data_IF_698665975265
#
_entry.id   IF_698665975265
#
_cell.length_a   1.000
_cell.length_b   1.000
_cell.length_c   1.000
_cell.angle_alpha   90.00
_cell.angle_beta   90.00
_cell.angle_gamma   90.00
#
_symmetry.space_group_name_H-M   'P 1'
#
loop_
_entity.id
_entity.type
_entity.pdbx_description
1 polymer ?
#
# COMPACT_ATOMS: atom_id res chain seq x y z
N UNK A 1 -22.77 19.31 -6.55
CA UNK A 1 -22.79 20.35 -6.81
C UNK A 1 -21.79 21.81 -6.73
N UNK A 2 -22.17 22.52 -7.02
CA UNK A 2 -20.70 23.49 -6.68
C UNK A 2 -21.26 24.64 -4.96
N UNK A 3 -20.01 24.49 -4.35
CA UNK A 3 -20.29 25.38 -3.17
C UNK A 3 -19.91 26.94 -3.44
N UNK A 4 -20.69 27.59 -2.86
CA UNK A 4 -20.79 28.76 -2.64
C UNK A 4 -20.08 29.77 -1.48
N UNK A 5 -19.52 30.91 -1.45
CA UNK A 5 -19.21 31.27 -0.22
C UNK A 5 -20.48 32.51 -0.13
N UNK A 6 -20.41 32.75 0.72
CA UNK A 6 -21.76 34.05 1.78
C UNK A 6 -21.84 34.94 0.59
N UNK A 7 -20.56 35.28 -0.08
CA UNK A 7 -20.94 36.40 -0.76
C UNK A 7 -21.07 35.56 -2.46
N UNK A 8 -21.64 34.52 -2.68
CA UNK A 8 -22.06 33.91 -3.85
C UNK A 8 -21.13 33.29 -4.63
N UNK A 9 -19.69 33.44 -4.52
CA UNK A 9 -18.85 33.01 -5.09
C UNK A 9 -18.35 31.45 -4.99
N UNK A 10 -18.51 30.72 -6.37
CA UNK A 10 -18.15 29.36 -6.60
C UNK A 10 -16.83 29.18 -5.49
N UNK A 11 -16.28 29.03 -4.61
CA UNK A 11 -15.23 28.06 -3.90
C UNK A 11 -14.48 26.79 -4.32
N UNK A 12 -15.70 25.92 -4.78
CA UNK A 12 -15.43 24.35 -5.48
C UNK A 12 -16.40 23.38 -5.74
N UNK A 13 -16.09 22.58 -6.19
CA UNK A 13 -17.19 21.66 -6.30
C UNK A 13 -17.26 20.34 -5.71
N UNK A 14 -18.52 20.05 -5.15
CA UNK A 14 -18.41 18.52 -4.36
C UNK A 14 -18.45 17.61 -5.34
N UNK A 15 -18.12 17.08 -4.90
CA UNK A 15 -17.38 15.07 -5.90
C UNK A 15 -17.39 14.20 -5.36
N UNK A 16 -17.72 14.24 -4.06
CA UNK A 16 -18.10 13.06 -3.01
C UNK A 16 -17.74 12.96 -1.58
N UNK A 17 -18.79 12.01 -0.94
CA UNK A 17 -19.11 12.01 0.68
C UNK A 17 -18.82 11.24 1.04
N UNK A 18 -18.43 11.53 2.41
CA UNK A 18 -18.04 10.29 3.24
C UNK A 18 -18.76 9.79 5.02
N UNK A 19 -19.84 9.62 4.32
CA UNK A 19 -21.31 9.19 5.70
C UNK A 19 -21.85 11.42 5.50
N UNK A 20 -22.37 11.05 6.98
CA UNK A 20 -22.96 12.09 7.12
C UNK A 20 -22.14 13.18 7.74
N UNK A 21 -22.24 14.76 6.99
CA UNK A 21 -21.56 16.25 7.01
C UNK A 21 -20.28 16.15 6.86
N UNK A 22 -19.55 15.06 6.16
CA UNK A 22 -18.54 15.19 5.48
C UNK A 22 -18.46 14.85 3.82
N UNK A 23 -17.87 15.72 3.23
CA UNK A 23 -17.66 15.96 1.86
C UNK A 23 -16.59 16.32 1.20
N UNK A 24 -16.12 16.27 -0.09
CA UNK A 24 -15.13 16.03 -0.52
C UNK A 24 -15.31 17.26 -1.70
N UNK A 25 -14.21 18.27 -1.60
CA UNK A 25 -14.56 19.14 -2.28
C UNK A 25 -13.74 19.49 -3.18
N UNK A 26 -13.85 19.63 -4.96
CA UNK A 26 -12.63 20.32 -5.57
C UNK A 26 -12.44 21.65 -5.23
N UNK A 27 -11.40 21.98 -5.43
CA UNK A 27 -11.30 23.81 -4.75
C UNK A 27 -10.93 24.30 -6.26
N UNK A 28 -11.96 25.46 -6.35
CA UNK A 28 -12.37 26.23 -7.67
C UNK A 28 -11.16 26.66 -8.73
N UNK A 29 -10.10 26.96 -8.25
CA UNK A 29 -8.69 27.23 -8.95
C UNK A 29 -8.29 25.93 -9.99
N UNK A 30 -8.62 24.45 -9.34
CA UNK A 30 -8.77 23.07 -10.34
C UNK A 30 -9.65 23.30 -11.42
N UNK A 31 -11.01 23.12 -10.78
CA UNK A 31 -12.04 23.75 -12.22
C UNK A 31 -11.80 24.86 -13.06
N UNK A 32 -11.10 26.09 -12.52
CA UNK A 32 -10.97 27.16 -13.24
C UNK A 32 -9.64 26.78 -14.59
N UNK A 33 -8.74 25.72 -14.09
CA UNK A 33 -7.81 25.55 -14.93
C UNK A 33 -8.54 24.41 -16.30
N UNK A 34 -9.18 23.51 -15.01
CA UNK A 34 -9.89 22.73 -16.41
C UNK A 34 -10.91 23.69 -17.63
N UNK A 35 -11.49 24.57 -17.10
CA UNK A 35 -12.68 24.88 -17.83
C UNK A 35 -11.50 25.71 -19.19
N UNK A 36 -10.49 26.43 -18.31
CA UNK A 36 -9.44 27.26 -19.42
C UNK A 36 -9.10 26.07 -20.59
N UNK A 37 -8.40 25.03 -20.14
CA UNK A 37 -8.44 24.35 -21.10
C UNK A 37 -9.07 23.73 -21.81
N UNK A 38 -10.68 23.39 -21.34
CA UNK A 38 -11.29 22.69 -22.46
C UNK A 38 -12.26 23.67 -23.23
N UNK A 39 -11.90 24.96 -22.73
CA UNK A 39 -12.35 26.28 -23.85
C UNK A 39 -11.51 26.78 -24.93
N UNK A 40 -10.09 26.11 -24.58
CA UNK A 40 -8.60 26.38 -25.48
C UNK A 40 -9.17 26.27 -26.74
N UNK A 41 -9.00 27.00 -28.25
CA UNK A 41 -9.54 27.06 -29.36
C UNK A 41 -8.25 25.80 -29.72
N UNK A 42 -8.94 24.69 -30.31
CA UNK A 42 -8.34 23.41 -30.95
C UNK A 42 -8.21 22.06 -29.97
N UNK A 43 -8.82 22.77 -28.61
CA UNK A 43 -8.88 21.58 -28.16
C UNK A 43 -10.10 20.46 -28.64
N UNK A 44 -9.44 19.35 -28.43
CA UNK A 44 -10.41 18.09 -28.73
C UNK A 44 -10.53 17.33 -27.77
N UNK A 45 -11.85 17.19 -27.27
CA UNK A 45 -12.62 16.20 -26.25
C UNK A 45 -11.43 14.60 -26.69
N UNK A 46 -10.84 14.10 -25.42
CA UNK A 46 -10.44 12.68 -25.19
C UNK A 46 -12.04 11.54 -25.39
N UNK A 47 -11.67 11.00 -26.44
CA UNK A 47 -12.51 9.59 -26.71
C UNK A 47 -13.13 8.80 -25.83
N UNK A 48 -11.95 8.72 -25.08
CA UNK A 48 -12.00 7.97 -24.02
C UNK A 48 -11.71 8.94 -22.37
N UNK A 49 -12.26 9.60 -21.31
CA UNK A 49 -12.05 10.08 -19.83
C UNK A 49 -11.42 9.21 -19.15
N UNK A 50 -11.96 7.50 -19.38
CA UNK A 50 -11.24 6.80 -18.73
C UNK A 50 -9.47 6.74 -18.48
N UNK A 51 -9.37 6.18 -20.32
CA UNK A 51 -8.05 6.32 -20.41
C UNK A 51 -7.44 7.63 -20.23
N UNK A 52 -8.10 9.04 -20.42
CA UNK A 52 -6.90 10.06 -19.62
C UNK A 52 -6.54 9.73 -18.41
N UNK A 53 -7.83 9.76 -17.79
CA UNK A 53 -7.93 8.96 -16.54
C UNK A 53 -6.75 7.32 -15.85
N UNK A 54 -6.64 6.99 -16.60
CA UNK A 54 -5.33 6.13 -16.48
C UNK A 54 -3.96 6.69 -16.48
N UNK A 55 -3.82 7.44 -17.83
CA UNK A 55 -2.77 7.94 -18.36
C UNK A 55 -2.42 8.97 -17.55
N UNK A 56 -3.08 9.73 -16.16
CA UNK A 56 -2.53 11.15 -15.64
C UNK A 56 -2.03 9.90 -14.24
N UNK A 57 -3.01 8.99 -13.96
CA UNK A 57 -2.72 7.90 -12.62
C UNK A 57 -0.94 7.65 -13.03
N UNK A 58 -0.89 7.08 -14.32
CA UNK A 58 0.34 6.26 -14.78
C UNK A 58 1.81 7.37 -14.44
N UNK A 59 1.60 8.68 -14.84
CA UNK A 59 2.27 10.17 -14.59
C UNK A 59 2.39 11.03 -13.26
N UNK A 60 1.25 10.32 -12.20
CA UNK A 60 1.11 10.20 -10.67
C UNK A 60 2.17 9.53 -10.66
N UNK A 61 1.86 8.38 -10.66
CA UNK A 61 2.98 7.02 -9.86
C UNK A 61 4.76 7.48 -10.14
N UNK A 62 4.78 7.87 -11.34
CA UNK A 62 6.18 8.13 -11.80
C UNK A 62 6.79 9.02 -10.67
N UNK A 63 5.64 9.66 -10.76
CA UNK A 63 6.34 11.26 -9.64
C UNK A 63 6.49 10.49 -8.28
N UNK A 64 5.43 9.64 -7.48
CA UNK A 64 5.54 9.76 -6.22
C UNK A 64 6.58 8.19 -6.24
N UNK A 65 6.99 7.64 -7.12
CA UNK A 65 7.95 6.58 -6.99
C UNK A 65 9.06 6.86 -7.08
N UNK A 66 9.53 8.13 -8.20
CA UNK A 66 10.19 8.91 -7.87
C UNK A 66 10.83 9.24 -7.19
N UNK A 67 10.25 9.60 -6.15
CA UNK A 67 10.89 10.48 -4.53
C UNK A 67 10.94 8.96 -3.38
N UNK A 68 10.05 8.22 -3.88
CA UNK A 68 10.13 6.48 -2.69
C UNK A 68 11.92 5.94 -3.47
N UNK A 69 12.19 6.30 -4.81
CA UNK A 69 13.86 5.24 -5.16
C UNK A 69 14.70 6.70 -4.85
N UNK A 70 14.69 8.00 -4.28
CA UNK A 70 15.31 8.91 -4.52
C UNK A 70 16.45 8.93 -3.02
N UNK A 71 16.07 8.42 -2.14
CA UNK A 71 16.58 7.96 -1.38
C UNK A 71 16.96 6.49 -0.39
N UNK A 72 17.75 6.66 0.04
CA UNK A 72 18.25 5.25 0.63
C UNK A 72 16.98 4.46 1.83
N UNK A 73 16.68 3.50 1.55
CA UNK A 73 15.88 3.06 2.33
C UNK A 73 15.91 2.72 4.02
N UNK A 74 15.42 3.62 4.97
CA UNK A 74 15.37 3.50 6.10
C UNK A 74 14.96 2.08 7.06
N UNK A 75 16.07 2.06 7.92
CA UNK A 75 15.23 0.84 8.48
C UNK A 75 15.67 0.90 10.15
N UNK A 76 14.83 -0.13 10.46
CA UNK A 76 14.62 0.04 11.82
C UNK A 76 14.57 -1.76 12.79
N UNK A 77 15.12 -1.21 13.79
CA UNK A 77 15.19 -2.82 14.53
C UNK A 77 14.52 -3.04 15.45
N UNK A 78 13.55 -4.29 14.87
CA UNK A 78 12.32 -4.62 15.13
C UNK A 78 12.42 -6.11 16.11
N UNK A 79 12.50 -6.80 16.92
CA UNK A 79 12.36 -7.86 17.48
C UNK A 79 14.06 -8.96 16.73
N UNK A 80 14.64 -8.31 16.92
CA UNK A 80 16.11 -8.92 16.02
C UNK A 80 16.29 -9.00 14.38
N UNK A 81 15.03 -8.10 14.00
CA UNK A 81 15.16 -7.87 12.71
C UNK A 81 15.18 -6.61 11.72
N UNK A 82 15.75 -6.30 10.82
CA UNK A 82 16.07 -5.03 10.72
C UNK A 82 15.10 -5.31 9.23
N UNK A 83 14.30 -4.53 9.57
CA UNK A 83 12.66 -3.58 8.62
C UNK A 83 12.74 -2.39 8.02
N UNK A 84 12.78 -1.98 6.61
CA UNK A 84 12.09 -0.75 6.71
C UNK A 84 10.91 -0.28 7.09
N UNK A 85 11.65 1.75 7.51
CA UNK A 85 10.73 2.07 7.71
C UNK A 85 10.82 3.71 7.01
N UNK A 86 9.34 4.15 7.44
CA UNK A 86 9.50 5.49 6.66
C UNK A 86 10.05 5.81 5.48
N UNK A 87 9.83 4.84 4.15
CA UNK A 87 10.50 4.90 2.70
C UNK A 87 10.77 6.29 2.33
N UNK A 88 9.83 7.19 2.61
CA UNK A 88 9.68 8.44 2.16
C UNK A 88 8.40 9.42 3.00
N UNK A 89 9.11 11.20 3.11
CA UNK A 89 8.46 12.06 3.74
C UNK A 89 7.21 12.08 3.88
N UNK A 90 6.26 10.93 2.57
CA UNK A 90 5.24 11.50 2.58
C UNK A 90 4.28 10.17 2.95
N UNK A 91 5.18 9.06 4.09
CA UNK A 91 4.31 8.04 5.08
C UNK A 91 4.62 7.85 6.81
N UNK A 92 3.21 7.98 6.63
CA UNK A 92 3.23 7.87 8.52
C UNK A 92 3.31 6.38 8.84
N UNK A 93 4.06 6.27 10.05
CA UNK A 93 4.84 5.39 10.60
C UNK A 93 4.08 5.50 11.99
N UNK A 94 3.55 4.20 12.01
CA UNK A 94 3.33 4.01 14.12
C UNK A 94 3.82 2.52 14.67
N UNK A 95 3.88 2.15 15.60
CA UNK A 95 4.21 0.74 16.40
C UNK A 95 3.21 0.39 17.26
N UNK A 96 3.31 -0.87 17.65
CA UNK A 96 2.44 -1.63 18.84
C UNK A 96 3.29 -2.61 19.35
N UNK A 97 2.93 -2.42 20.94
CA UNK A 97 3.70 -3.88 21.37
C UNK A 97 2.65 -4.59 22.47
N UNK A 98 2.48 -5.98 21.91
CA UNK A 98 1.02 -6.58 22.78
C UNK A 98 1.81 -7.69 23.51
N UNK A 99 1.61 -7.52 25.13
CA UNK A 99 2.00 -8.87 25.71
C UNK A 99 0.90 -9.11 26.76
N UNK A 100 0.68 -10.23 27.00
CA UNK A 100 -0.52 -10.73 27.51
C UNK A 100 0.00 -12.04 28.34
N UNK A 101 -0.62 -11.93 29.56
CA UNK A 101 -0.24 -13.12 30.52
C UNK A 101 -0.95 -14.29 30.21
N UNK A 102 -2.34 -14.46 29.14
CA UNK A 102 -2.97 -15.60 28.42
C UNK A 102 -2.29 -15.69 27.69
N UNK A 103 -1.63 -15.41 26.50
CA UNK A 103 -1.20 -15.63 25.49
C UNK A 103 0.11 -15.70 25.82
N UNK A 104 0.56 -17.39 25.69
CA UNK A 104 1.81 -17.69 25.01
C UNK A 104 3.01 -17.25 24.14
N UNK A 105 2.60 -15.72 23.51
CA UNK A 105 3.46 -15.27 22.53
C UNK A 105 3.33 -13.52 22.65
N UNK A 106 4.31 -13.05 22.37
CA UNK A 106 4.31 -11.48 22.06
C UNK A 106 4.43 -11.16 21.07
N UNK A 107 3.41 -10.04 20.52
CA UNK A 107 4.07 -9.11 19.37
C UNK A 107 4.39 -7.67 19.25
N UNK A 108 5.13 -7.52 18.09
CA UNK A 108 5.23 -6.16 17.92
C UNK A 108 5.39 -5.84 16.72
N UNK A 109 4.78 -4.85 16.63
CA UNK A 109 3.91 -4.63 15.21
C UNK A 109 4.95 -3.09 14.63
N UNK A 110 5.07 -2.49 13.55
CA UNK A 110 5.22 -1.97 13.27
C UNK A 110 4.45 -1.66 11.57
N UNK A 111 3.71 -0.53 11.17
CA UNK A 111 3.74 -0.20 10.26
C UNK A 111 3.31 1.17 9.75
N UNK A 112 3.44 1.57 8.25
CA UNK A 112 3.87 2.54 7.53
C UNK A 112 2.62 2.62 6.50
N UNK A 113 1.89 3.92 6.29
CA UNK A 113 1.09 4.00 4.79
C UNK A 113 1.50 5.77 4.47
N UNK A 114 1.08 5.68 3.55
CA UNK A 114 1.24 6.84 2.44
C UNK A 114 -0.21 7.57 2.86
N UNK A 115 0.25 9.03 3.34
CA UNK A 115 -1.22 9.88 3.85
C UNK A 115 -1.37 10.56 2.72
N UNK A 116 -0.58 10.76 1.05
CA UNK A 116 -1.36 11.45 0.28
C UNK A 116 -1.46 10.08 -0.85
N UNK A 117 -2.90 10.29 -1.28
CA UNK A 117 -3.30 9.61 -2.44
C UNK A 117 -4.35 9.77 -3.34
N UNK A 118 -4.67 9.25 -4.54
CA UNK A 118 -5.39 9.23 -5.49
C UNK A 118 -6.70 8.92 -5.28
N UNK A 119 -8.08 9.21 -4.82
CA UNK A 119 -9.45 8.51 -4.56
C UNK A 119 -9.86 8.76 -5.96
N UNK A 120 -10.30 7.11 -6.71
CA UNK A 120 -10.88 7.47 -8.17
C UNK A 120 -12.21 7.29 -7.73
N UNK A 121 -12.28 6.27 -6.96
CA UNK A 121 -13.73 6.41 -7.00
C UNK A 121 -13.99 5.24 -5.47
N UNK A 122 -15.09 4.97 -4.75
CA UNK A 122 -15.75 4.68 -3.78
C UNK A 122 -14.97 2.82 -3.29
N UNK A 123 -14.38 2.49 -4.36
CA UNK A 123 -13.36 1.27 -4.50
C UNK A 123 -12.15 1.10 -4.82
N UNK A 124 -11.34 2.29 -5.30
CA UNK A 124 -10.40 2.69 -5.96
C UNK A 124 -9.65 3.70 -5.51
N UNK A 125 -8.65 3.13 -5.22
CA UNK A 125 -7.09 4.38 -5.06
C UNK A 125 -6.19 4.20 -5.83
N UNK A 126 -5.78 5.32 -5.66
CA UNK A 126 -3.99 4.88 -6.46
C UNK A 126 -3.05 6.06 -5.31
N UNK A 127 -1.83 5.29 -5.50
CA UNK A 127 -1.01 5.78 -4.38
C UNK A 127 -0.55 5.23 -2.99
N UNK A 128 -1.55 4.51 -2.68
CA UNK A 128 -1.73 3.87 -1.34
C UNK A 128 -0.50 2.74 -1.28
N UNK A 129 0.62 3.15 -0.58
CA UNK A 129 1.40 2.28 0.02
C UNK A 129 0.95 1.83 1.20
N UNK A 130 1.09 0.66 1.67
CA UNK A 130 1.22 0.34 3.41
C UNK A 130 2.10 -0.89 3.41
N UNK A 131 3.23 -1.03 4.16
CA UNK A 131 3.82 -1.77 5.31
C UNK A 131 4.01 -2.12 6.24
N UNK A 132 3.90 -3.49 6.82
CA UNK A 132 3.42 -4.08 7.57
C UNK A 132 4.64 -4.49 8.30
N UNK A 133 4.97 -4.62 9.92
CA UNK A 133 5.82 -5.75 10.33
C UNK A 133 5.50 -6.21 11.51
N UNK A 134 5.07 -7.41 11.36
CA UNK A 134 4.46 -8.23 12.62
C UNK A 134 5.84 -8.89 13.14
N UNK A 135 6.42 -9.09 14.06
CA UNK A 135 7.52 -10.29 14.78
C UNK A 135 6.67 -10.52 16.14
N UNK A 136 6.76 -12.24 15.85
CA UNK A 136 5.94 -12.98 16.92
C UNK A 136 7.51 -13.70 17.35
N UNK A 137 7.01 -13.29 18.91
CA UNK A 137 7.73 -14.24 20.03
C UNK A 137 7.45 -15.01 20.94
N UNK A 138 8.60 -16.10 21.44
CA UNK A 138 7.48 -16.90 22.58
C UNK A 138 8.90 -17.61 23.15
N UNK A 139 8.59 -17.70 24.71
CA UNK A 139 9.30 -18.47 25.60
C UNK A 139 8.41 -19.49 26.07
N UNK A 140 7.16 -19.77 25.42
CA UNK A 140 6.26 -21.11 26.13
C UNK A 140 5.85 -21.99 25.20
N UNK A 141 5.90 -21.70 24.04
CA UNK A 141 5.55 -22.56 22.75
C UNK A 141 7.03 -23.25 21.93
N UNK A 142 6.38 -24.40 22.30
CA UNK A 142 7.52 -25.48 21.89
C UNK A 142 7.31 -25.16 20.23
N UNK A 143 8.72 -25.76 18.96
CA UNK A 143 8.35 -24.98 17.96
C UNK A 143 7.96 -25.47 16.76
N UNK A 144 7.10 -26.67 17.14
CA UNK A 144 5.78 -26.90 16.23
C UNK A 144 4.61 -26.19 16.64
N UNK A 145 4.19 -26.00 17.96
CA UNK A 145 3.22 -25.07 18.01
C UNK A 145 3.69 -23.61 17.88
N UNK A 146 4.90 -22.95 17.71
CA UNK A 146 5.20 -21.80 17.43
C UNK A 146 5.08 -21.86 15.60
N UNK A 147 5.50 -22.42 14.86
CA UNK A 147 5.10 -22.58 13.42
C UNK A 147 4.14 -23.19 13.08
N UNK A 148 3.25 -23.47 13.99
CA UNK A 148 1.66 -23.42 13.66
C UNK A 148 1.36 -22.18 13.74
N UNK A 149 1.30 -21.32 14.74
CA UNK A 149 0.93 -20.27 15.10
C UNK A 149 1.42 -19.05 13.85
N UNK A 150 2.89 -19.09 13.69
CA UNK A 150 3.34 -18.38 12.46
C UNK A 150 2.72 -18.89 11.04
N UNK A 151 2.42 -19.83 10.92
CA UNK A 151 1.95 -20.56 9.68
C UNK A 151 0.44 -20.00 9.52
N UNK A 152 -0.71 -19.81 10.64
CA UNK A 152 -2.04 -19.64 10.96
C UNK A 152 -1.91 -17.79 10.58
N UNK A 153 -0.89 -17.59 11.46
CA UNK A 153 -0.78 -15.89 10.97
C UNK A 153 -0.37 -14.95 10.33
N UNK A 154 0.69 -16.15 8.86
CA UNK A 154 0.79 -15.90 7.31
C UNK A 154 -0.32 -16.18 6.65
N UNK A 155 -1.06 -17.00 7.39
CA UNK A 155 -2.45 -17.83 6.07
C UNK A 155 -3.68 -16.64 5.93
N UNK A 156 -3.99 -16.46 5.07
CA UNK A 156 -5.51 -15.50 5.17
C UNK A 156 -5.70 -14.27 4.27
N UNK A 157 -4.86 -13.21 4.51
CA UNK A 157 -4.42 -12.15 4.23
C UNK A 157 -4.83 -12.38 2.90
N UNK A 158 -5.35 -10.91 2.27
CA UNK A 158 -5.16 -11.03 0.57
C UNK A 158 -5.93 -9.14 0.76
N UNK A 159 -6.29 -8.93 -0.65
CA UNK A 159 -7.32 -7.75 -0.79
C UNK A 159 -8.84 -7.81 -0.27
N UNK A 160 -8.63 -6.93 0.34
CA UNK A 160 -10.27 -6.70 0.93
C UNK A 160 -11.26 -7.13 -0.44
N UNK A 161 -12.29 -6.95 -0.12
CA UNK A 161 -13.06 -7.79 -1.36
C UNK A 161 -13.76 -6.53 -1.81
N UNK A 162 -13.18 -6.38 -3.15
CA UNK A 162 -13.78 -4.68 -4.09
C UNK A 162 -15.25 -5.63 -5.20
N UNK A 163 -15.25 -4.71 -5.62
CA UNK A 163 -16.69 -5.78 -6.85
C UNK A 163 -15.96 -6.38 -8.06
N UNK A 164 -16.20 -7.29 -8.35
CA UNK A 164 -15.76 -7.62 -9.56
C UNK A 164 -16.06 -6.95 -10.76
N UNK A 165 -17.03 -5.77 -10.73
CA UNK A 165 -16.67 -4.67 -12.17
C UNK A 165 -15.47 -3.80 -12.41
N UNK A 166 -14.72 -3.13 -10.79
CA UNK A 166 -14.41 -3.10 -10.79
C UNK A 166 -12.29 -3.70 -11.02
N UNK A 167 -12.37 -4.56 -10.52
CA UNK A 167 -11.11 -5.52 -10.58
C UNK A 167 -11.17 -6.77 -11.02
N UNK A 168 -10.45 -7.30 -11.19
CA UNK A 168 -10.18 -9.02 -11.89
C UNK A 168 -10.24 -9.58 -10.65
N UNK A 169 -10.56 -11.00 -10.41
CA UNK A 169 -9.82 -12.12 -9.01
C UNK A 169 -8.48 -11.95 -9.41
N UNK A 170 -8.11 -12.08 -7.70
CA UNK A 170 -6.30 -12.43 -7.44
C UNK A 170 -6.21 -13.20 -8.48
N UNK A 171 -4.57 -12.77 -8.41
CA UNK A 171 -3.88 -14.14 -8.89
C UNK A 171 -3.03 -14.04 -7.73
N UNK A 172 -2.32 -15.16 -7.00
CA UNK A 172 -1.49 -14.95 -6.10
C UNK A 172 0.21 -16.61 -6.60
N UNK A 173 0.99 -15.58 -6.64
CA UNK A 173 2.47 -17.10 -6.54
C UNK A 173 2.92 -17.31 -5.44
N UNK A 174 3.00 -17.90 -4.95
CA UNK A 174 3.82 -18.59 -3.62
C UNK A 174 5.26 -18.79 -4.27
N UNK A 175 6.93 -18.31 -3.00
CA UNK A 175 7.75 -18.77 -3.49
C UNK A 175 8.99 -18.96 -2.35
N UNK A 176 9.89 -18.99 -2.38
CA UNK A 176 11.34 -19.14 -1.20
C UNK A 176 12.26 -18.47 -1.85
N UNK A 177 12.63 -16.93 -1.22
CA UNK A 177 13.37 -16.24 -1.40
C UNK A 177 14.67 -16.27 -0.65
N UNK A 178 15.85 -16.68 -1.48
CA UNK A 178 16.85 -16.66 -0.54
C UNK A 178 17.72 -15.15 -0.21
N UNK A 179 18.21 -14.66 0.63
CA UNK A 179 19.14 -13.76 0.87
C UNK A 179 19.71 -14.07 2.24
N UNK A 180 20.92 -13.03 2.65
CA UNK A 180 22.02 -13.10 3.46
C UNK A 180 21.04 -13.67 4.79
N UNK A 181 20.98 -14.06 5.34
CA UNK A 181 20.55 -14.25 6.89
C UNK A 181 19.32 -14.44 6.88
N UNK A 182 18.44 -14.45 5.87
CA UNK A 182 17.26 -14.80 5.85
C UNK A 182 16.49 -15.29 4.74
N UNK A 183 15.46 -16.25 4.79
CA UNK A 183 15.14 -17.36 3.47
C UNK A 183 13.25 -17.56 3.83
N UNK A 184 12.68 -16.09 3.24
CA UNK A 184 11.33 -15.92 3.75
C UNK A 184 10.56 -16.93 2.47
N UNK A 185 9.81 -16.93 3.11
CA UNK A 185 8.48 -17.51 2.03
C UNK A 185 8.01 -16.58 1.48
N UNK A 186 7.34 -16.34 0.39
CA UNK A 186 6.46 -15.47 0.18
C UNK A 186 5.53 -15.43 -0.35
N UNK A 187 4.23 -14.61 -0.61
CA UNK A 187 3.27 -14.50 -1.50
C UNK A 187 3.02 -13.57 -2.19
N UNK A 188 2.91 -13.41 -3.15
CA UNK A 188 2.79 -11.97 -4.39
C UNK A 188 1.78 -12.47 -4.94
N UNK A 189 0.34 -11.38 -4.36
CA UNK A 189 -0.99 -11.66 -5.50
C UNK A 189 -1.27 -10.30 -6.06
N UNK A 190 -1.75 -10.19 -7.12
CA UNK A 190 -2.10 -8.99 -8.13
C UNK A 190 -3.57 -9.21 -8.37
N UNK A 191 -4.22 -7.72 -8.62
CA UNK A 191 -5.58 -7.95 -9.48
C UNK A 191 -5.35 -6.69 -10.62
N UNK A 192 -6.03 -6.70 -11.30
CA UNK A 192 -5.76 -5.85 -12.53
C UNK A 192 -7.08 -4.78 -12.38
N UNK A 193 -7.10 -3.61 -12.37
CA UNK A 193 -8.19 -2.69 -12.59
C UNK A 193 -8.89 -2.54 -13.87
N UNK A 194 -10.16 -2.88 -14.37
CA UNK A 194 -10.50 -3.41 -15.86
C UNK A 194 -10.97 -2.01 -16.37
N UNK A 195 -11.07 -0.84 -15.77
CA UNK A 195 -11.57 0.16 -16.54
C UNK A 195 -10.49 1.09 -16.75
N UNK A 196 -9.33 0.67 -16.02
CA UNK A 196 -8.28 1.45 -16.30
C UNK A 196 -7.09 0.74 -16.44
N UNK A 197 -6.28 0.79 -17.18
CA UNK A 197 -5.59 -0.26 -18.15
C UNK A 197 -4.07 -0.07 -17.58
N UNK A 198 -3.37 -0.63 -17.59
CA UNK A 198 -2.09 -0.39 -17.00
C UNK A 198 -1.90 -0.70 -14.97
N UNK A 199 -3.12 -0.54 -15.26
CA UNK A 199 -3.16 -0.26 -13.07
C UNK A 199 -3.59 -1.89 -12.57
N UNK A 200 -2.44 -1.94 -11.08
CA UNK A 200 -2.82 -3.35 -10.80
C UNK A 200 -2.96 -2.65 -9.04
N UNK A 201 -3.48 -3.31 -8.43
CA UNK A 201 -2.98 -3.51 -6.90
C UNK A 201 -2.20 -4.46 -6.39
N UNK A 202 -1.17 -4.55 -5.96
CA UNK A 202 -0.50 -5.74 -5.56
C UNK A 202 -0.33 -6.04 -4.11
N UNK A 203 -0.53 -6.98 -3.35
CA UNK A 203 -0.46 -7.61 -2.20
C UNK A 203 1.02 -8.67 -2.41
N UNK A 204 1.95 -7.97 -1.09
CA UNK A 204 3.30 -8.66 -1.30
C UNK A 204 3.08 -9.80 0.09
N UNK A 205 3.40 -10.51 0.87
CA UNK A 205 3.68 -11.34 1.99
C UNK A 205 4.62 -11.89 2.31
N UNK A 206 5.61 -11.81 3.01
CA UNK A 206 6.64 -13.02 3.49
C UNK A 206 6.76 -13.00 4.64
N UNK A 207 6.96 -14.38 5.68
CA UNK A 207 7.56 -14.63 6.27
C UNK A 207 8.70 -15.54 6.76
N UNK A 208 9.69 -15.30 7.60
CA UNK A 208 10.71 -16.32 8.20
C UNK A 208 10.54 -16.85 9.32
N UNK A 209 11.12 -18.14 8.48
CA UNK A 209 11.42 -19.65 9.77
C UNK A 209 12.36 -19.91 10.36
N UNK A 210 13.51 -18.82 10.43
CA UNK A 210 14.90 -18.80 10.76
C UNK A 210 14.88 -19.56 12.22
N UNK A 211 13.51 -19.08 13.01
CA UNK A 211 14.35 -19.00 14.87
C UNK A 211 13.15 -19.98 15.10
N UNK A 212 13.14 -20.52 15.71
CA UNK A 212 12.44 -21.74 16.86
C UNK A 212 11.48 -21.07 17.18
N UNK A 213 11.83 -20.07 17.89
CA UNK A 213 10.95 -18.98 19.02
C UNK A 213 10.63 -17.62 18.63
N UNK A 214 11.45 -17.38 17.12
CA UNK A 214 11.02 -15.81 16.92
C UNK A 214 10.68 -15.48 15.37
N UNK A 215 9.93 -15.35 14.46
CA UNK A 215 9.62 -15.10 13.18
C UNK A 215 8.77 -13.64 12.85
N UNK A 216 9.04 -12.98 11.55
CA UNK A 216 9.39 -11.96 10.97
C UNK A 216 7.93 -12.34 10.08
N UNK A 217 6.75 -11.97 10.44
CA UNK A 217 5.40 -11.72 9.18
C UNK A 217 6.15 -9.85 8.35
N UNK A 218 5.85 -9.68 7.16
CA UNK A 218 5.78 -8.55 6.81
C UNK A 218 4.75 -8.34 5.66
N UNK A 219 4.35 -7.23 5.21
CA UNK A 219 3.28 -7.38 4.26
C UNK A 219 3.24 -5.87 3.64
N UNK A 220 3.44 -6.04 2.25
CA UNK A 220 3.42 -4.37 1.44
C UNK A 220 2.31 -4.86 0.69
N UNK A 221 1.22 -3.66 0.62
CA UNK A 221 0.30 -3.27 -0.12
C UNK A 221 0.38 -2.04 -0.73
N UNK A 222 -0.02 -2.44 -2.02
CA UNK A 222 0.43 -1.41 -3.05
C UNK A 222 -0.96 -1.03 -3.96
N UNK A 223 -1.71 0.30 -4.06
CA UNK A 223 -2.71 0.70 -5.16
C UNK A 223 -2.17 1.39 -6.03
N UNK A 224 -3.30 0.73 -7.09
CA UNK A 224 -3.34 1.53 -8.72
C UNK A 224 -1.60 1.70 -9.29
N UNK A 225 -0.98 0.71 -9.40
CA UNK A 225 0.09 0.74 -9.65
C UNK A 225 0.81 -0.20 -11.17
N UNK A 226 1.56 0.11 -11.99
CA UNK A 226 1.98 -0.41 -12.56
C UNK A 226 2.48 -1.74 -12.08
N UNK A 227 2.03 -2.93 -12.76
CA UNK A 227 3.09 -4.32 -12.64
C UNK A 227 4.87 -4.14 -11.98
N UNK A 228 5.10 -3.37 -12.94
CA UNK A 228 7.10 -2.85 -13.57
C UNK A 228 7.07 -2.19 -12.49
N UNK A 229 6.58 -1.23 -11.91
CA UNK A 229 6.95 -0.36 -10.58
C UNK A 229 6.71 -1.30 -9.38
N UNK A 230 5.60 -2.21 -8.98
CA UNK A 230 5.50 -3.00 -8.09
C UNK A 230 5.95 -3.78 -7.74
N UNK A 231 6.87 -4.44 -8.96
CA UNK A 231 7.93 -5.37 -9.08
C UNK A 231 9.14 -4.55 -8.12
N UNK A 232 9.58 -3.72 -8.74
CA UNK A 232 10.84 -2.69 -8.60
C UNK A 232 10.36 -2.66 -6.62
N UNK A 233 9.03 -1.94 -6.74
CA UNK A 233 9.20 -1.34 -4.91
C UNK A 233 9.00 -2.69 -4.29
N UNK A 234 8.59 -4.26 -4.15
CA UNK A 234 8.99 -5.26 -3.82
C UNK A 234 10.06 -6.27 -3.45
N UNK A 235 10.94 -5.80 -4.77
CA UNK A 235 12.37 -6.21 -4.97
C UNK A 235 13.51 -5.34 -3.93
N UNK A 236 13.05 -3.80 -3.81
CA UNK A 236 13.42 -2.91 -2.59
C UNK A 236 13.39 -3.25 -1.35
N UNK A 237 12.09 -3.45 -1.17
CA UNK A 237 11.67 -3.66 0.37
C UNK A 237 12.32 -5.29 0.75
N UNK A 238 12.41 -6.27 -0.03
CA UNK A 238 13.06 -7.57 0.41
C UNK A 238 14.27 -7.07 0.71
N UNK A 239 15.16 -6.51 -0.46
CA UNK A 239 16.47 -5.96 -0.33
C UNK A 239 16.74 -5.56 1.05
N UNK A 240 15.72 -5.20 1.44
CA UNK A 240 16.23 -4.15 3.13
C UNK A 240 15.69 -4.55 4.48
N UNK A 241 15.26 -6.15 3.72
CA UNK A 241 15.01 -6.75 5.23
C UNK A 241 16.43 -7.76 5.70
N UNK A 242 16.41 -7.86 6.76
CA UNK A 242 17.58 -8.26 7.55
C UNK A 242 17.68 -9.07 8.46
N UNK A 243 18.39 -9.21 9.32
CA UNK A 243 18.72 -9.69 10.35
C UNK A 243 19.25 -8.40 11.45
N UNK A 244 18.84 -8.13 12.81
CA UNK A 244 19.72 -7.27 13.35
C UNK A 244 21.17 -7.70 13.67
N UNK A 245 22.37 -6.24 13.32
CA UNK A 245 23.56 -7.20 13.92
C UNK A 245 23.26 -7.10 15.39
N UNK A 246 24.28 -8.53 15.53
CA UNK A 246 24.40 -8.82 17.09
C UNK A 246 25.18 -7.88 17.98
#
# INVERSE_FOLDING_TARGET
GPTVSAEGMVVGVNVSTAGEQVSFLVPVDRVIALVAEATRPGYVRPDSLLQTVAQQLLSYQDTYLARLFADSTRTVTLGGYQVPTEPAPFFKCWGDASHSRTRPYETIEHQCSTDDYVFISGEQWSGVLTLQHTVLSTRDLNRFRFYSLLTSQFSGDGFEFQGREVVTPQRCTTGNVRQPGLAPTTVFCTRRYRKLDGLYDVFFKAATLGDPSSGLITTLTLSGVTFENARRVVERFLASLGRAPE
#
